data_IF_410355946344
#
_entry.id   IF_410355946344
#
_cell.length_a   1.000
_cell.length_b   1.000
_cell.length_c   1.000
_cell.angle_alpha   90.00
_cell.angle_beta   90.00
_cell.angle_gamma   90.00
#
_symmetry.space_group_name_H-M   'P 1'
#
loop_
_entity.id
_entity.type
_entity.pdbx_description
1 polymer ?
#
# COMPACT_ATOMS: atom_id res chain seq x y z
N UNK A 1 15.46 34.22 31.21
CA UNK A 1 14.86 35.56 30.04
C UNK A 1 13.72 35.17 29.66
N UNK A 2 11.94 36.37 29.95
CA UNK A 2 11.11 36.32 29.78
C UNK A 2 10.61 35.79 28.66
N UNK A 3 10.01 35.20 27.74
CA UNK A 3 9.26 34.73 26.54
C UNK A 3 8.84 35.83 26.53
N UNK A 4 9.24 36.41 24.97
CA UNK A 4 8.85 37.54 23.68
C UNK A 4 7.08 37.13 23.59
N UNK A 5 6.23 37.95 23.84
CA UNK A 5 4.81 37.43 23.50
C UNK A 5 4.47 36.88 22.29
N UNK A 6 5.49 36.84 21.09
CA UNK A 6 5.23 36.02 19.88
C UNK A 6 5.90 34.47 20.07
N UNK A 7 6.44 33.64 20.93
CA UNK A 7 7.20 33.21 21.49
C UNK A 7 6.13 32.76 22.59
N UNK A 8 5.05 33.13 23.27
CA UNK A 8 4.16 32.56 24.14
C UNK A 8 3.26 32.26 23.07
N UNK A 9 2.58 32.95 22.13
CA UNK A 9 1.49 32.80 21.54
C UNK A 9 2.21 31.27 20.21
N UNK A 10 3.11 31.51 19.73
CA UNK A 10 3.68 29.98 19.22
C UNK A 10 3.01 28.81 20.10
N UNK A 11 3.93 28.65 21.08
CA UNK A 11 3.87 27.88 22.40
C UNK A 11 2.58 27.39 22.42
N UNK A 12 1.25 28.75 22.42
CA UNK A 12 -0.12 28.23 22.61
C UNK A 12 -0.73 27.67 21.49
N UNK A 13 -0.22 28.20 20.37
CA UNK A 13 -0.58 27.17 18.80
C UNK A 13 -0.29 25.82 18.71
N UNK A 14 0.91 25.46 19.33
CA UNK A 14 1.35 24.07 19.19
C UNK A 14 0.66 23.71 20.18
N UNK A 15 0.34 23.73 22.06
CA UNK A 15 -0.66 23.27 22.32
C UNK A 15 -1.43 22.74 21.75
N UNK A 16 -2.08 23.89 21.36
CA UNK A 16 -3.88 23.83 20.68
C UNK A 16 -4.10 22.68 19.61
N UNK A 17 -2.78 22.56 19.13
CA UNK A 17 -2.70 21.68 18.09
C UNK A 17 -2.71 19.95 18.23
N UNK A 18 -1.50 20.37 19.14
CA UNK A 18 -1.25 18.30 19.72
C UNK A 18 -2.48 18.41 20.47
N UNK A 19 -3.43 19.02 21.23
CA UNK A 19 -4.10 18.79 22.38
C UNK A 19 -5.45 18.24 21.29
N UNK A 20 -5.85 18.71 20.23
CA UNK A 20 -6.55 18.81 19.07
C UNK A 20 -6.64 17.48 18.58
N UNK A 21 -4.94 17.36 18.01
CA UNK A 21 -5.07 15.99 17.35
C UNK A 21 -4.83 14.80 18.31
N UNK A 22 -5.41 14.90 19.63
CA UNK A 22 -6.02 14.10 20.41
C UNK A 22 -7.32 14.30 21.34
N UNK A 23 -8.12 14.88 20.23
CA UNK A 23 -9.73 15.22 20.67
C UNK A 23 -9.95 15.79 21.50
N UNK A 24 -9.00 16.03 22.27
CA UNK A 24 -8.76 17.15 23.54
C UNK A 24 -10.08 18.61 23.14
N UNK A 25 -10.77 18.51 24.03
CA UNK A 25 -12.37 19.39 23.82
C UNK A 25 -11.80 20.86 24.07
N UNK A 26 -12.04 21.94 23.15
CA UNK A 26 -12.16 23.23 23.00
C UNK A 26 -12.03 24.38 24.62
N UNK A 27 -13.33 23.97 25.02
CA UNK A 27 -13.17 23.92 26.14
C UNK A 27 -12.02 23.78 27.41
N UNK A 28 -11.44 22.57 27.53
CA UNK A 28 -10.03 22.25 28.13
C UNK A 28 -9.63 22.47 27.86
N UNK A 29 -8.98 22.80 26.38
CA UNK A 29 -7.77 23.74 26.02
C UNK A 29 -7.73 25.05 26.43
N UNK A 30 -8.93 25.82 26.46
CA UNK A 30 -9.39 26.84 26.63
C UNK A 30 -9.06 27.06 28.34
N UNK A 31 -9.12 26.30 29.35
CA UNK A 31 -9.59 26.56 30.45
C UNK A 31 -8.06 26.26 31.24
N UNK A 32 -7.11 25.06 30.59
CA UNK A 32 -6.03 25.32 31.06
C UNK A 32 -5.18 26.72 30.79
N UNK A 33 -5.23 26.39 29.16
CA UNK A 33 -3.98 27.99 28.82
C UNK A 33 -4.24 29.51 29.35
N UNK A 34 -6.17 29.37 30.17
CA UNK A 34 -5.86 30.41 31.15
C UNK A 34 -5.07 30.59 32.51
N UNK A 35 -4.85 29.78 32.65
CA UNK A 35 -4.45 29.20 34.08
C UNK A 35 -2.83 28.95 33.84
N UNK A 36 -2.75 28.15 33.12
CA UNK A 36 -1.57 27.63 32.86
C UNK A 36 0.15 28.61 32.76
N UNK A 37 1.28 28.26 33.78
CA UNK A 37 2.61 28.74 33.24
C UNK A 37 2.88 28.66 31.64
N UNK A 38 4.40 29.33 31.19
CA UNK A 38 4.62 28.67 30.33
C UNK A 38 5.32 27.13 30.11
N UNK A 39 5.74 27.35 31.25
CA UNK A 39 6.81 25.99 31.81
C UNK A 39 5.78 24.64 31.60
N UNK A 40 4.74 24.86 31.91
CA UNK A 40 3.36 23.69 32.11
C UNK A 40 3.24 23.72 30.52
N UNK A 41 2.85 24.52 29.78
CA UNK A 41 2.09 24.57 28.85
C UNK A 41 3.44 23.92 27.58
N UNK A 42 4.50 24.24 27.89
CA UNK A 42 5.89 23.62 26.79
C UNK A 42 5.78 22.04 27.67
N UNK A 43 5.76 21.49 29.12
CA UNK A 43 5.75 20.37 29.26
C UNK A 43 4.25 19.34 28.94
N UNK A 44 3.13 19.93 28.51
CA UNK A 44 2.23 19.51 28.71
C UNK A 44 2.45 19.42 26.79
N UNK A 45 2.67 20.30 25.89
CA UNK A 45 3.00 20.01 24.45
C UNK A 45 4.09 18.53 24.29
N UNK A 46 4.80 18.32 24.96
CA UNK A 46 5.84 17.43 25.49
C UNK A 46 4.98 16.17 25.02
N UNK A 47 4.34 16.02 26.03
CA UNK A 47 3.56 15.02 26.55
C UNK A 47 2.51 15.00 25.24
N UNK A 48 2.17 15.49 24.96
CA UNK A 48 0.83 15.31 23.68
C UNK A 48 1.61 14.50 23.08
N UNK A 49 2.38 15.67 22.46
CA UNK A 49 3.19 15.21 20.84
C UNK A 49 4.33 13.58 21.05
N UNK A 50 4.16 13.11 22.36
CA UNK A 50 5.24 11.92 22.63
C UNK A 50 4.25 10.84 22.52
N UNK A 51 2.67 11.07 22.58
CA UNK A 51 1.41 10.61 22.51
C UNK A 51 0.66 10.40 21.46
N UNK A 52 0.84 11.37 20.49
CA UNK A 52 0.44 11.04 19.13
C UNK A 52 1.85 10.61 18.17
N UNK A 53 2.96 10.82 18.59
CA UNK A 53 4.15 10.03 18.15
C UNK A 53 4.10 8.40 17.74
N UNK A 54 3.48 8.25 19.50
CA UNK A 54 3.14 6.78 20.39
C UNK A 54 2.29 6.10 19.21
N UNK A 55 1.10 7.15 19.35
CA UNK A 55 -0.47 6.26 18.72
C UNK A 55 0.08 6.31 16.79
N UNK A 56 0.92 7.21 16.45
CA UNK A 56 1.21 6.99 14.83
C UNK A 56 1.96 5.65 14.66
N UNK A 57 3.19 5.31 15.39
CA UNK A 57 4.09 3.98 15.66
C UNK A 57 3.24 3.18 15.75
N UNK A 58 2.39 2.64 16.83
CA UNK A 58 1.41 1.77 16.92
C UNK A 58 0.42 1.41 15.89
N UNK A 59 0.40 2.94 15.38
CA UNK A 59 -0.91 2.60 14.11
C UNK A 59 -0.02 2.05 12.40
N UNK A 60 0.84 2.48 12.41
CA UNK A 60 1.89 2.00 11.60
C UNK A 60 2.35 0.74 11.70
N UNK A 61 2.70 -0.19 12.71
CA UNK A 61 2.96 -1.31 13.04
C UNK A 61 1.96 -2.80 12.95
N UNK A 62 0.92 -1.77 13.24
CA UNK A 62 -0.66 -2.69 13.32
C UNK A 62 -1.42 -2.77 11.68
N UNK A 63 -0.88 -1.53 10.78
CA UNK A 63 -0.84 -1.56 9.41
C UNK A 63 -0.13 -2.52 8.98
N UNK A 64 1.22 -2.16 8.71
CA UNK A 64 1.88 -3.52 8.31
C UNK A 64 1.68 -4.83 9.13
N UNK A 65 1.48 -5.25 10.26
CA UNK A 65 0.93 -6.59 9.89
C UNK A 65 -0.56 -6.72 9.52
N UNK A 66 -1.09 -6.01 9.24
CA UNK A 66 -2.63 -6.56 8.72
C UNK A 66 -2.37 -6.64 7.37
N UNK A 67 -1.49 -6.01 6.70
CA UNK A 67 -1.33 -6.12 4.98
C UNK A 67 -0.57 -7.37 4.84
N UNK A 68 0.29 -8.14 5.63
CA UNK A 68 0.33 -9.63 5.35
C UNK A 68 1.36 -9.61 4.24
N UNK A 69 2.26 -8.63 3.96
CA UNK A 69 3.27 -9.51 3.51
C UNK A 69 4.08 -10.33 3.40
N UNK A 70 4.75 -11.31 2.33
CA UNK A 70 5.14 -12.22 2.49
C UNK A 70 6.62 -12.21 3.36
N UNK A 71 7.27 -11.20 2.66
CA UNK A 71 8.58 -10.86 3.34
C UNK A 71 9.02 -9.39 3.24
N UNK A 72 8.92 -9.03 4.40
CA UNK A 72 9.58 -7.69 4.24
C UNK A 72 11.06 -7.31 3.22
N UNK A 73 10.82 -6.49 2.33
CA UNK A 73 11.59 -6.34 1.24
C UNK A 73 11.95 -4.43 1.00
N UNK A 74 12.52 -3.86 0.74
CA UNK A 74 12.92 -2.71 0.48
C UNK A 74 13.34 -2.56 -1.05
N UNK A 75 12.97 -0.90 -1.60
CA UNK A 75 13.59 -0.53 -3.03
C UNK A 75 15.13 -0.32 -3.04
N UNK A 76 15.81 -0.67 -1.69
CA UNK A 76 17.59 -0.91 -1.99
C UNK A 76 17.76 -1.68 -2.90
N UNK A 77 18.43 -1.77 -3.93
CA UNK A 77 19.36 -2.73 -4.16
C UNK A 77 18.50 -3.12 -5.61
N UNK A 78 17.41 -2.38 -5.87
CA UNK A 78 16.89 -2.55 -7.12
C UNK A 78 17.22 -1.97 -8.39
N UNK A 79 17.75 -2.85 -9.70
CA UNK A 79 18.23 -1.83 -10.57
C UNK A 79 17.31 -1.46 -11.67
N UNK A 80 17.22 -0.09 -11.26
CA UNK A 80 16.60 0.75 -12.06
C UNK A 80 16.52 0.77 -13.80
N UNK A 81 17.30 0.96 -14.10
CA UNK A 81 18.05 0.71 -15.51
C UNK A 81 16.80 -0.65 -16.25
N UNK A 82 16.75 -1.19 -15.38
CA UNK A 82 15.78 -2.80 -16.07
C UNK A 82 14.75 -2.00 -15.97
N UNK A 83 13.93 -1.21 -15.30
CA UNK A 83 12.40 -1.03 -15.34
C UNK A 83 12.45 -0.01 -16.04
N UNK A 84 11.30 -0.06 -17.48
CA UNK A 84 10.31 1.11 -18.18
C UNK A 84 9.24 1.26 -17.40
N UNK A 85 9.29 2.99 -17.62
CA UNK A 85 8.31 3.38 -17.16
C UNK A 85 7.30 3.88 -18.19
N UNK A 86 5.94 4.08 -18.14
CA UNK A 86 5.12 4.69 -19.31
C UNK A 86 5.69 6.45 -19.83
N UNK A 87 5.32 7.39 -20.68
CA UNK A 87 6.12 8.38 -21.20
C UNK A 87 5.38 9.09 -20.11
N UNK A 88 5.78 10.18 -19.55
CA UNK A 88 5.72 11.18 -18.53
C UNK A 88 5.46 10.81 -16.86
N UNK A 89 5.96 9.49 -16.98
CA UNK A 89 5.68 9.25 -15.52
C UNK A 89 6.30 8.04 -15.33
N UNK A 90 7.28 8.19 -13.78
CA UNK A 90 8.64 7.18 -13.72
C UNK A 90 8.57 7.04 -12.32
N UNK A 91 10.02 6.78 -12.04
CA UNK A 91 10.39 6.05 -10.82
C UNK A 91 9.45 7.25 -9.22
N UNK A 92 10.30 8.67 -10.20
CA UNK A 92 9.86 9.67 -8.62
C UNK A 92 8.73 9.09 -8.26
N UNK A 93 7.57 9.50 -9.27
CA UNK A 93 6.14 9.64 -9.25
C UNK A 93 5.56 8.09 -8.84
N UNK A 94 6.30 7.15 -9.05
CA UNK A 94 6.02 6.10 -8.16
C UNK A 94 6.20 5.51 -6.92
N UNK A 95 7.78 6.35 -6.29
CA UNK A 95 7.70 6.37 -5.33
C UNK A 95 7.34 7.40 -3.94
N UNK A 96 6.83 8.74 -4.64
CA UNK A 96 5.62 9.51 -4.45
C UNK A 96 4.16 8.81 -3.52
N UNK A 97 3.81 7.93 -4.09
CA UNK A 97 2.77 7.19 -3.51
C UNK A 97 1.75 7.35 -4.17
N UNK A 98 1.64 9.01 -5.12
CA UNK A 98 0.60 10.04 -5.31
C UNK A 98 -0.84 8.72 -6.15
N UNK A 99 0.23 7.60 -7.03
CA UNK A 99 -0.59 6.58 -7.60
C UNK A 99 -2.07 5.93 -6.26
N UNK A 100 -1.62 5.70 -5.12
CA UNK A 100 -2.42 5.49 -3.95
C UNK A 100 -3.02 6.52 -3.29
N UNK A 101 -3.08 7.56 -3.64
CA UNK A 101 -3.83 8.55 -3.21
C UNK A 101 -4.75 8.75 -4.23
N UNK A 102 -4.23 8.81 -5.49
CA UNK A 102 -5.34 8.97 -6.86
C UNK A 102 -6.30 7.93 -7.47
N UNK A 103 -6.37 6.60 -6.67
CA UNK A 103 -6.35 5.70 -6.86
C UNK A 103 -6.29 5.07 -8.58
N UNK A 104 -5.30 5.45 -9.15
CA UNK A 104 -4.38 5.06 -9.95
C UNK A 104 -3.90 3.41 -10.18
N UNK A 105 -4.32 2.11 -10.64
CA UNK A 105 -3.50 1.26 -11.22
C UNK A 105 -2.14 0.84 -11.20
N UNK A 106 -1.42 0.22 -10.88
CA UNK A 106 -0.75 -0.39 -11.27
C UNK A 106 -0.15 -1.69 -12.14
N UNK A 107 0.45 -1.77 -12.99
CA UNK A 107 0.43 -3.56 -13.91
C UNK A 107 1.81 -3.71 -13.81
N UNK A 108 2.80 -4.50 -13.06
CA UNK A 108 3.91 -4.63 -12.71
C UNK A 108 4.59 -6.11 -13.88
N UNK A 109 5.10 -5.73 -15.01
CA UNK A 109 5.02 -7.05 -15.68
C UNK A 109 6.14 -6.68 -16.26
N UNK A 110 6.54 -8.56 -16.84
CA UNK A 110 7.67 -9.05 -16.76
C UNK A 110 8.01 -10.74 -16.45
N UNK A 111 9.11 -11.15 -16.85
CA UNK A 111 9.63 -12.46 -16.75
C UNK A 111 9.58 -12.76 -14.93
N UNK A 112 9.73 -13.92 -14.46
CA UNK A 112 10.14 -14.30 -13.38
C UNK A 112 11.41 -14.33 -12.92
N UNK A 113 11.64 -13.42 -11.64
CA UNK A 113 12.70 -13.37 -10.91
C UNK A 113 13.18 -11.40 -11.09
N UNK A 114 12.74 -11.02 -12.14
CA UNK A 114 13.03 -9.90 -12.16
C UNK A 114 12.53 -8.20 -10.91
N UNK A 115 11.75 -8.75 -10.00
CA UNK A 115 12.23 -7.76 -8.89
C UNK A 115 10.24 -7.51 -8.92
N UNK A 116 9.50 -7.62 -9.69
CA UNK A 116 8.01 -7.26 -9.69
C UNK A 116 7.41 -7.39 -8.08
N UNK A 117 7.61 -8.33 -7.86
CA UNK A 117 6.78 -8.89 -6.04
C UNK A 117 7.70 -7.96 -5.04
N UNK A 118 8.96 -7.81 -5.08
CA UNK A 118 9.65 -7.02 -4.78
C UNK A 118 9.32 -5.12 -4.44
N UNK A 119 9.06 -5.25 -5.43
CA UNK A 119 9.00 -3.32 -5.53
C UNK A 119 7.28 -3.66 -5.44
N UNK A 120 6.26 -4.44 -5.63
CA UNK A 120 5.14 -4.14 -4.95
C UNK A 120 4.92 -4.24 -3.29
N UNK A 121 5.73 -5.34 -2.49
CA UNK A 121 5.96 -5.49 -1.50
C UNK A 121 6.68 -4.15 -0.50
N UNK A 122 7.89 -3.26 -1.36
CA UNK A 122 8.07 -1.93 -1.13
C UNK A 122 7.70 -0.75 -1.20
N UNK A 123 6.66 -0.95 -2.19
CA UNK A 123 5.24 0.08 -2.20
C UNK A 123 4.67 0.20 -1.01
N UNK A 124 4.17 -1.24 -1.08
CA UNK A 124 3.05 -1.67 0.32
C UNK A 124 3.48 -1.19 1.17
N UNK A 125 5.04 -1.56 1.93
CA UNK A 125 5.57 -1.01 3.36
C UNK A 125 5.32 0.61 3.29
N UNK A 126 6.04 1.39 2.27
CA UNK A 126 5.72 2.59 2.30
C UNK A 126 4.89 3.13 2.43
N UNK A 127 3.75 2.44 1.70
CA UNK A 127 2.56 3.08 2.05
C UNK A 127 1.79 2.99 3.44
N UNK A 128 1.90 1.73 4.03
CA UNK A 128 1.66 1.43 5.35
C UNK A 128 2.67 2.09 6.55
N UNK A 129 3.24 2.89 5.91
CA UNK A 129 4.32 3.92 6.82
C UNK A 129 4.29 5.30 6.40
N UNK A 130 3.44 5.46 5.45
CA UNK A 130 2.66 7.03 5.18
C UNK A 130 1.22 6.53 5.94
N UNK A 131 0.86 5.73 6.44
CA UNK A 131 -0.62 5.52 7.04
C UNK A 131 -1.71 4.67 5.94
N UNK A 132 -1.35 4.28 4.99
CA UNK A 132 -2.71 3.69 4.17
C UNK A 132 -2.61 2.41 4.72
N UNK A 133 -3.98 2.02 4.91
CA UNK A 133 -3.87 0.73 4.77
C UNK A 133 -4.04 -0.45 3.23
N UNK A 134 -2.96 -1.23 3.47
CA UNK A 134 -2.93 -2.12 2.46
C UNK A 134 -3.19 -3.49 2.86
N UNK A 135 -3.76 -4.14 1.55
CA UNK A 135 -3.59 -5.71 1.84
C UNK A 135 -2.69 -6.32 0.58
N UNK A 136 -1.90 -6.91 0.62
CA UNK A 136 -1.06 -8.23 -0.11
C UNK A 136 -1.90 -9.48 -0.08
N UNK A 137 -1.79 -9.69 -1.45
CA UNK A 137 -2.42 -11.20 -1.78
C UNK A 137 -1.86 -11.72 -2.77
N UNK A 138 -1.05 -12.88 -2.66
CA UNK A 138 -0.56 -13.66 -3.58
C UNK A 138 -1.76 -14.50 -4.05
N UNK A 139 -1.60 -14.34 -5.43
CA UNK A 139 -3.27 -14.76 -6.11
C UNK A 139 -3.52 -16.01 -6.23
N UNK A 140 -2.59 -16.89 -5.84
CA UNK A 140 -2.79 -18.54 -6.23
C UNK A 140 -3.54 -18.60 -4.57
N UNK A 141 -3.56 -18.14 -3.63
CA UNK A 141 -4.02 -18.22 -2.15
C UNK A 141 -5.37 -17.11 -1.95
N UNK A 142 -5.88 -16.05 -2.52
CA UNK A 142 -7.22 -15.80 -2.53
C UNK A 142 -8.50 -16.34 -2.66
N UNK A 143 -8.08 -17.10 -4.23
CA UNK A 143 -9.58 -17.50 -4.94
C UNK A 143 -9.84 -18.60 -4.21
N UNK A 144 -8.90 -19.31 -3.36
CA UNK A 144 -9.20 -20.50 -2.94
C UNK A 144 -10.21 -20.05 -1.41
N UNK A 145 -9.31 -19.11 -0.52
CA UNK A 145 -9.87 -18.30 0.23
C UNK A 145 -11.41 -17.57 0.31
N UNK A 146 -11.54 -16.74 -0.86
CA UNK A 146 -13.05 -16.47 -1.58
C UNK A 146 -13.77 -17.86 -1.76
N UNK A 147 -13.48 -18.68 -2.27
CA UNK A 147 -14.72 -19.68 -2.67
C UNK A 147 -14.56 -20.18 -1.25
N UNK A 148 -13.89 -20.74 -0.42
CA UNK A 148 -13.88 -21.20 1.32
C UNK A 148 -15.17 -20.21 1.87
N UNK A 149 -15.29 -18.53 2.10
CA UNK A 149 -15.47 -17.52 3.03
C UNK A 149 -16.94 -17.75 2.07
N UNK A 150 -17.39 -18.09 0.82
CA UNK A 150 -18.33 -18.02 0.16
C UNK A 150 -19.35 -19.04 0.50
N UNK A 151 -18.66 -20.34 0.44
CA UNK A 151 -19.14 -21.59 1.38
C UNK A 151 -19.54 -21.73 2.97
N UNK A 152 -18.64 -20.96 3.90
CA UNK A 152 -18.76 -20.63 5.05
C UNK A 152 -20.16 -19.40 5.35
N UNK A 153 -20.57 -18.48 4.10
CA UNK A 153 -20.99 -17.45 4.48
C UNK A 153 -20.34 -16.32 5.46
N UNK A 154 -18.95 -16.51 5.09
CA UNK A 154 -18.08 -15.23 5.47
C UNK A 154 -17.96 -14.50 4.69
N UNK A 155 -18.33 -14.07 3.40
CA UNK A 155 -17.92 -13.70 2.06
C UNK A 155 -17.70 -11.90 2.46
N UNK A 156 -19.05 -11.81 2.67
CA UNK A 156 -19.12 -10.37 2.75
C UNK A 156 -18.29 -9.67 4.07
N UNK A 157 -18.28 -9.72 5.13
CA UNK A 157 -17.15 -10.02 5.91
C UNK A 157 -15.65 -9.98 5.62
N UNK A 158 -15.15 -9.99 4.70
CA UNK A 158 -13.87 -10.73 3.93
C UNK A 158 -14.08 -9.06 2.59
N UNK A 159 -14.24 -9.38 2.32
CA UNK A 159 -14.98 -8.29 1.17
C UNK A 159 -15.35 -6.27 2.20
N UNK A 160 -15.38 -6.92 2.80
CA UNK A 160 -15.70 -5.37 3.83
C UNK A 160 -14.14 -5.37 4.36
N UNK A 161 -13.85 -6.25 4.87
CA UNK A 161 -11.97 -6.13 4.92
C UNK A 161 -11.29 -5.62 4.03
N UNK A 162 -11.20 -6.07 2.83
CA UNK A 162 -10.47 -5.64 1.70
C UNK A 162 -11.17 -4.31 1.27
N UNK A 163 -12.35 -3.76 1.53
CA UNK A 163 -12.86 -2.48 1.41
C UNK A 163 -11.83 -1.13 2.11
N UNK A 164 -12.01 -2.05 3.41
CA UNK A 164 -10.81 -0.92 3.83
C UNK A 164 -9.07 -0.23 3.49
N UNK A 165 -8.97 -1.02 2.62
CA UNK A 165 -7.39 -1.10 2.30
C UNK A 165 -7.77 -0.07 0.95
N UNK A 166 -6.47 1.41 1.02
CA UNK A 166 -6.53 2.39 0.22
C UNK A 166 -5.25 1.69 -0.66
N UNK A 167 -5.35 0.43 -0.94
CA UNK A 167 -3.72 -0.27 -1.58
C UNK A 167 -3.99 -1.82 -1.81
N UNK A 168 -4.63 -2.42 -2.64
CA UNK A 168 -4.51 -3.67 -2.73
C UNK A 168 -2.95 -4.04 -3.57
N UNK A 169 -2.49 -5.10 -3.37
CA UNK A 169 -1.28 -5.81 -3.87
C UNK A 169 -2.05 -7.23 -4.81
N UNK A 170 -1.98 -7.69 -5.65
CA UNK A 170 -2.42 -8.64 -6.36
C UNK A 170 -0.83 -9.73 -7.20
N UNK A 171 -0.19 -10.41 -6.54
CA UNK A 171 0.71 -10.38 -6.75
C UNK A 171 0.73 -12.02 -7.40
N UNK A 172 2.08 -12.37 -8.31
CA UNK A 172 1.45 -13.39 -9.15
C UNK A 172 0.33 -13.38 -10.12
N UNK A 173 -0.46 -12.69 -10.06
CA UNK A 173 -1.72 -12.44 -11.13
C UNK A 173 -1.76 -13.56 -12.09
N UNK A 174 -2.48 -13.94 -12.79
CA UNK A 174 -1.95 -15.11 -13.93
C UNK A 174 -1.29 -16.36 -13.84
N UNK A 175 -0.31 -16.55 -12.94
CA UNK A 175 0.50 -17.41 -12.67
C UNK A 175 -0.18 -19.31 -12.84
N UNK A 176 -1.64 -19.29 -11.92
CA UNK A 176 -2.24 -20.45 -12.04
C UNK A 176 -3.47 -19.70 -12.46
N UNK A 177 -4.09 -20.74 -13.49
CA UNK A 177 -5.83 -20.50 -14.12
C UNK A 177 -6.32 -20.28 -12.87
N UNK A 178 -7.30 -19.82 -12.45
CA UNK A 178 -8.58 -19.84 -11.88
C UNK A 178 -10.15 -20.43 -11.94
N UNK A 179 -10.41 -21.04 -11.45
CA UNK A 179 -11.78 -21.77 -11.48
C UNK A 179 -12.62 -20.89 -11.67
N UNK A 180 -13.96 -21.08 -12.22
CA UNK A 180 -14.63 -20.18 -12.59
C UNK A 180 -15.68 -19.02 -11.40
N UNK A 181 -15.56 -19.85 -10.40
CA UNK A 181 -16.20 -19.32 -9.03
C UNK A 181 -15.12 -18.07 -8.56
N UNK A 182 -13.85 -18.94 -8.40
CA UNK A 182 -12.91 -17.67 -7.65
C UNK A 182 -12.81 -16.83 -8.95
N UNK A 183 -12.30 -16.77 -10.35
CA UNK A 183 -12.40 -15.65 -11.09
C UNK A 183 -13.43 -14.15 -11.09
N UNK A 184 -14.84 -15.08 -10.57
CA UNK A 184 -15.63 -14.25 -10.32
C UNK A 184 -15.92 -13.13 -9.31
N UNK A 185 -15.19 -13.93 -8.50
CA UNK A 185 -15.22 -13.88 -7.06
C UNK A 185 -13.83 -12.50 -7.25
N UNK A 186 -12.73 -12.72 -7.56
CA UNK A 186 -11.58 -11.85 -7.52
C UNK A 186 -11.88 -10.98 -8.58
N UNK A 187 -12.64 -10.85 -9.94
CA UNK A 187 -13.17 -9.70 -10.54
C UNK A 187 -14.14 -8.61 -10.17
N UNK A 188 -14.90 -9.62 -8.84
CA UNK A 188 -15.84 -8.61 -8.14
C UNK A 188 -15.10 -7.63 -7.37
N UNK A 189 -13.76 -8.28 -6.66
CA UNK A 189 -12.93 -7.24 -5.74
C UNK A 189 -12.39 -6.44 -6.73
N UNK A 190 -12.07 -6.65 -7.90
CA UNK A 190 -10.90 -5.72 -8.40
C UNK A 190 -12.10 -4.28 -8.91
N UNK A 191 -13.22 -4.88 -9.63
CA UNK A 191 -14.53 -4.32 -9.91
C UNK A 191 -14.95 -2.93 -8.70
N UNK A 192 -14.64 -3.66 -7.87
CA UNK A 192 -15.53 -2.78 -6.04
C UNK A 192 -13.93 -1.61 -6.48
N UNK A 193 -13.24 -2.06 -6.60
CA UNK A 193 -11.49 -1.17 -5.86
C UNK A 193 -11.61 0.11 -7.43
N UNK A 194 -12.07 -0.13 -8.49
CA UNK A 194 -12.14 0.90 -9.55
C UNK A 194 -12.39 2.18 -8.54
N UNK A 195 -11.55 3.41 -8.84
CA UNK A 195 -11.76 4.68 -8.35
C UNK A 195 -12.34 4.85 -7.19
N UNK A 196 -11.89 3.54 -6.16
CA UNK A 196 -11.61 3.47 -4.78
C UNK A 196 -11.02 3.16 -4.68
N UNK A 197 -9.75 2.65 -5.22
CA UNK A 197 -8.17 2.45 -4.24
C UNK A 197 -7.40 1.65 -5.55
N UNK A 198 -6.34 2.08 -5.29
CA UNK A 198 -5.19 1.55 -6.11
C UNK A 198 -5.23 0.27 -6.20
N UNK A 199 -4.80 -0.42 -6.90
CA UNK A 199 -4.22 -2.11 -7.40
C UNK A 199 -3.32 -2.41 -8.14
N UNK A 200 -1.95 -2.99 -7.17
CA UNK A 200 -0.61 -3.39 -7.84
C UNK A 200 -1.09 -4.38 -8.53
N UNK A 201 -0.67 -4.79 -9.82
CA UNK A 201 -1.27 -6.49 -10.27
C UNK A 201 0.47 -6.79 -10.49
N UNK A 202 1.42 -7.70 -9.97
CA UNK A 202 2.27 -8.25 -10.47
C UNK A 202 1.94 -9.55 -11.55
N UNK A 203 2.42 -9.63 -12.80
CA UNK A 203 2.06 -10.26 -13.93
C UNK A 203 3.58 -10.80 -14.67
N UNK A 204 3.06 -11.88 -14.94
CA UNK A 204 4.47 -12.31 -16.22
C UNK A 204 3.67 -13.04 -17.31
N UNK A 205 2.56 -12.59 -17.05
CA UNK A 205 1.36 -13.05 -18.01
C UNK A 205 1.13 -11.87 -19.20
N UNK A 206 0.68 -11.74 -20.54
CA UNK A 206 0.57 -10.38 -21.07
C UNK A 206 -0.95 -10.27 -20.94
N UNK A 207 -1.57 -9.31 -21.39
CA UNK A 207 -2.54 -8.75 -20.69
C UNK A 207 -3.61 -9.70 -22.29
N UNK A 208 -3.28 -9.96 -22.97
CA UNK A 208 -4.36 -10.90 -24.62
C UNK A 208 -3.99 -12.01 -23.77
N UNK A 209 -3.54 -12.62 -23.17
CA UNK A 209 -3.87 -13.78 -21.69
C UNK A 209 -4.81 -13.86 -20.37
N UNK A 210 -5.01 -13.30 -19.79
CA UNK A 210 -5.85 -12.71 -19.04
C UNK A 210 -6.63 -13.63 -18.78
N UNK A 211 -8.09 -13.42 -20.50
CA UNK A 211 -8.66 -13.90 -20.64
C UNK A 211 -8.76 -15.66 -20.45
N UNK A 212 -7.87 -15.88 -20.71
CA UNK A 212 -7.62 -17.58 -20.17
C UNK A 212 -7.26 -17.57 -18.42
N UNK A 213 -6.89 -17.17 -17.89
CA UNK A 213 -6.24 -16.83 -16.60
C UNK A 213 -7.38 -16.69 -15.74
N UNK A 214 -8.90 -15.97 -16.20
CA UNK A 214 -10.05 -15.66 -15.20
C UNK A 214 -10.93 -16.44 -15.82
N UNK A 215 -10.47 -17.70 -16.94
CA UNK A 215 -11.44 -18.58 -17.43
C UNK A 215 -12.67 -17.89 -18.17
N UNK A 216 -12.62 -16.80 -18.34
CA UNK A 216 -14.04 -15.90 -19.13
C UNK A 216 -13.55 -14.95 -20.07
N UNK A 217 -13.38 -14.30 -21.13
CA UNK A 217 -12.88 -13.51 -21.89
C UNK A 217 -13.76 -12.07 -21.58
N UNK A 218 -14.66 -12.22 -21.47
CA UNK A 218 -15.86 -10.81 -21.00
C UNK A 218 -14.85 -10.63 -19.94
N UNK A 219 -14.66 -10.95 -18.65
CA UNK A 219 -14.75 -10.55 -17.44
C UNK A 219 -12.61 -10.31 -17.56
N UNK A 220 -11.95 -11.04 -18.58
CA UNK A 220 -10.90 -10.33 -18.61
C UNK A 220 -10.77 -8.56 -19.41
N UNK A 221 -11.40 -8.63 -20.68
CA UNK A 221 -11.71 -7.60 -21.49
C UNK A 221 -12.03 -6.54 -19.96
N UNK A 222 -12.85 -6.61 -19.72
CA UNK A 222 -13.88 -5.65 -18.50
C UNK A 222 -12.52 -5.43 -18.18
N UNK A 223 -11.89 -6.40 -16.91
CA UNK A 223 -10.87 -5.66 -16.40
C UNK A 223 -10.07 -5.04 -16.81
N UNK A 224 -9.51 -5.42 -17.98
CA UNK A 224 -8.14 -4.97 -18.80
C UNK A 224 -8.71 -3.27 -18.88
N UNK A 225 -9.86 -3.19 -19.37
CA UNK A 225 -10.00 -1.94 -19.55
C UNK A 225 -10.23 -0.88 -18.52
N UNK A 226 -10.83 -1.20 -17.47
CA UNK A 226 -10.35 -0.70 -16.51
C UNK A 226 -9.35 -0.44 -15.92
N UNK A 227 -8.07 -1.56 -15.83
CA UNK A 227 -7.28 -1.32 -15.46
C UNK A 227 -6.04 -0.13 -16.63
N UNK A 228 -6.33 -0.19 -17.68
CA UNK A 228 -5.41 0.55 -18.96
C UNK A 228 -6.05 2.06 -18.82
N UNK A 229 -7.38 2.21 -18.50
CA UNK A 229 -7.94 3.73 -18.02
C UNK A 229 -6.94 4.18 -17.08
N UNK A 230 -7.30 3.82 -16.04
CA UNK A 230 -6.92 4.41 -14.95
C UNK A 230 -5.67 3.88 -14.14
N UNK A 231 -4.78 2.95 -15.07
CA UNK A 231 -3.62 2.00 -14.79
C UNK A 231 -2.33 2.28 -15.80
N UNK A 232 -0.88 2.03 -14.92
CA UNK A 232 0.22 2.44 -15.65
C UNK A 232 0.98 1.47 -15.85
N UNK A 233 1.50 0.77 -17.02
CA UNK A 233 2.29 -0.39 -17.21
C UNK A 233 3.17 0.18 -17.08
N UNK A 234 4.42 -1.02 -16.19
CA UNK A 234 5.77 -1.27 -15.58
C UNK A 234 6.30 -2.25 -16.01
N UNK A 235 7.09 -1.96 -16.88
CA UNK A 235 7.49 -3.28 -17.32
C UNK A 235 9.45 -3.52 -17.08
N UNK A 236 9.24 -4.88 -16.42
CA UNK A 236 10.95 -5.64 -15.87
C UNK A 236 11.18 -6.00 -16.19
N UNK A 237 12.51 -5.43 -17.45
CA UNK A 237 13.19 -6.23 -18.12
C UNK A 237 14.72 -6.68 -17.22
N UNK A 238 15.98 -6.96 -18.00
CA UNK A 238 16.87 -7.59 -17.77
C UNK A 238 17.14 -9.18 -17.45
N UNK A 239 18.16 -9.58 -16.32
CA UNK A 239 18.36 -11.11 -15.97
C UNK A 239 17.35 -11.10 -14.89
N UNK A 240 17.26 -12.24 -14.43
CA UNK A 240 16.89 -12.87 -13.08
C UNK A 240 17.75 -13.18 -12.53
N UNK A 241 16.91 -12.17 -11.56
CA UNK A 241 18.36 -11.50 -9.98
C UNK A 241 17.91 -13.01 -9.13
N UNK A 242 17.29 -13.92 -8.86
CA UNK A 242 17.16 -15.08 -8.46
C UNK A 242 17.85 -15.77 -8.89
N UNK A 243 18.82 -15.71 -10.15
CA UNK A 243 20.01 -16.42 -11.01
C UNK A 243 21.04 -16.23 -10.55
N UNK A 244 21.16 -15.03 -10.35
CA UNK A 244 22.40 -13.91 -9.81
C UNK A 244 22.86 -14.30 -8.23
N UNK A 245 21.24 -14.08 -7.32
CA UNK A 245 21.60 -14.48 -6.21
C UNK A 245 22.09 -15.85 -5.80
N UNK A 246 21.64 -17.05 -6.87
CA UNK A 246 21.39 -18.16 -6.25
C UNK A 246 22.95 -18.93 -5.32
N UNK A 247 22.80 -19.25 -4.14
CA UNK A 247 23.83 -19.69 -3.39
C UNK A 247 24.76 -20.74 -4.30
N UNK A 248 23.89 -21.66 -5.22
CA UNK A 248 24.10 -22.70 -6.36
C UNK A 248 24.97 -22.29 -7.10
N UNK A 249 25.24 -21.03 -7.42
CA UNK A 249 26.25 -20.55 -9.04
C UNK A 249 27.45 -20.14 -8.51
N UNK A 250 27.50 -20.20 -6.91
CA UNK A 250 28.89 -19.83 -6.52
C UNK A 250 28.64 -18.68 -6.57
N UNK A 251 29.11 -17.30 -5.06
CA UNK A 251 29.01 -15.56 -5.76
C UNK A 251 30.37 -15.92 -6.71
N UNK A 252 30.38 -15.19 -7.77
CA UNK A 252 31.53 -14.85 -8.82
C UNK A 252 32.13 -13.24 -7.61
N UNK A 253 32.91 -13.62 -7.05
CA UNK A 253 33.86 -12.39 -6.59
C UNK A 253 34.35 -11.64 -7.63
N UNK A 254 33.60 -10.03 -7.45
CA UNK A 254 34.23 -9.03 -8.15
C UNK A 254 35.01 -8.50 -6.76
#
# INVERSE_FOLDING_TARGET
MPQTSSEREAAQAAFRGAARALFVSGDTIGAFLASATPGQVAACTAMLESEIAHRDRAKRARLLRQARFPVPKSVEGLGWPDVAFPDGWGRDEMLSLAFARDAEDLVFYGQTGRGKTRMATALGIAATSAGYPVRFWQTAQPVPRLGKAKREGTLDRLLADVAKARLLVLDEFGYVPFDVDGARLLYQVISDSYERRSVIFTANVEFSRWGTVLGDAHLATATIDRNMHHGRLVEFGGQSRRFEEALMMGRSES
#
